data_IF_627458827481
#
_entry.id   IF_627458827481
#
_cell.length_a   1.000
_cell.length_b   1.000
_cell.length_c   1.000
_cell.angle_alpha   90.00
_cell.angle_beta   90.00
_cell.angle_gamma   90.00
#
_symmetry.space_group_name_H-M   'P 1'
#
loop_
_entity.id
_entity.type
_entity.pdbx_description
1 polymer ?
#
# COMPACT_ATOMS: atom_id res chain seq x y z
N UNK A 1 -55.21 -44.33 38.63
CA UNK A 1 -54.66 -43.97 37.14
C UNK A 1 -55.32 -43.14 36.23
N UNK A 2 -54.38 -42.41 35.55
CA UNK A 2 -54.53 -41.55 34.46
C UNK A 2 -54.84 -39.86 35.19
N UNK A 3 -54.14 -39.08 34.53
CA UNK A 3 -54.10 -37.87 33.95
C UNK A 3 -53.96 -36.65 35.08
N UNK A 4 -53.01 -35.68 35.39
CA UNK A 4 -52.84 -34.65 34.33
C UNK A 4 -53.62 -33.64 34.46
N UNK A 5 -52.96 -32.67 35.43
CA UNK A 5 -53.23 -31.19 35.50
C UNK A 5 -52.53 -30.16 35.61
N UNK A 6 -51.86 -29.15 34.78
CA UNK A 6 -50.73 -28.48 35.05
C UNK A 6 -51.29 -27.00 35.91
N UNK A 7 -50.13 -26.86 36.82
CA UNK A 7 -50.16 -24.99 36.81
C UNK A 7 -48.65 -24.67 36.76
N UNK A 8 -48.05 -24.11 35.48
CA UNK A 8 -48.19 -22.13 35.87
C UNK A 8 -47.06 -22.29 36.76
N UNK A 9 -45.86 -21.80 36.35
CA UNK A 9 -44.86 -20.74 36.55
C UNK A 9 -43.92 -20.10 34.91
N UNK A 10 -44.57 -18.84 34.32
CA UNK A 10 -44.14 -18.08 33.41
C UNK A 10 -42.51 -17.58 34.12
N UNK A 11 -41.23 -18.47 33.72
CA UNK A 11 -39.87 -17.04 33.85
C UNK A 11 -39.50 -16.42 32.85
N UNK A 12 -40.37 -15.31 32.99
CA UNK A 12 -39.85 -14.38 32.32
C UNK A 12 -38.18 -14.28 32.69
N UNK A 13 -36.87 -14.71 32.43
CA UNK A 13 -35.43 -14.66 32.22
C UNK A 13 -35.57 -13.68 31.07
N UNK A 14 -35.37 -12.47 30.71
CA UNK A 14 -34.74 -11.19 30.12
C UNK A 14 -33.09 -11.46 30.16
N UNK A 15 -32.67 -12.43 29.73
CA UNK A 15 -31.27 -12.50 29.28
C UNK A 15 -30.95 -11.21 28.14
N UNK A 16 -30.99 -9.86 28.84
CA UNK A 16 -30.34 -9.02 28.40
C UNK A 16 -28.96 -9.44 27.39
N UNK A 17 -29.36 -9.84 26.25
CA UNK A 17 -27.96 -10.03 24.83
C UNK A 17 -27.48 -9.02 25.15
N UNK A 18 -26.44 -8.33 26.22
CA UNK A 18 -25.74 -7.40 25.61
C UNK A 18 -24.99 -7.12 24.30
N UNK A 19 -25.94 -6.39 23.22
CA UNK A 19 -25.07 -6.44 22.18
C UNK A 19 -24.11 -5.10 22.76
N UNK A 20 -23.04 -5.57 22.98
CA UNK A 20 -21.33 -4.86 22.41
C UNK A 20 -21.36 -4.49 21.02
N UNK A 21 -22.16 -3.51 20.59
CA UNK A 21 -21.88 -3.03 19.31
C UNK A 21 -20.35 -1.88 19.59
N UNK A 22 -19.47 -3.42 18.70
CA UNK A 22 -18.02 -2.82 18.36
C UNK A 22 -18.39 -1.10 17.87
N UNK A 23 -18.34 -0.05 18.47
CA UNK A 23 -17.59 0.99 17.97
C UNK A 23 -16.90 1.32 17.18
N UNK A 24 -16.92 1.03 15.42
CA UNK A 24 -15.88 1.16 14.52
C UNK A 24 -15.14 2.61 14.93
N UNK A 25 -14.35 2.67 15.97
CA UNK A 25 -13.79 3.78 16.51
C UNK A 25 -12.84 4.23 14.95
N UNK A 26 -13.54 4.87 14.69
CA UNK A 26 -13.16 6.16 13.04
C UNK A 26 -11.37 6.80 13.65
N UNK A 27 -10.85 6.20 12.43
CA UNK A 27 -9.75 6.56 13.02
C UNK A 27 -9.33 7.80 12.02
N UNK A 28 -9.33 9.14 13.19
CA UNK A 28 -8.75 10.19 12.53
C UNK A 28 -7.53 10.20 11.58
N UNK A 29 -7.70 10.62 10.61
CA UNK A 29 -5.99 10.88 9.75
C UNK A 29 -5.99 12.65 9.69
N UNK A 30 -4.70 12.72 9.52
CA UNK A 30 -4.11 14.15 9.15
C UNK A 30 -4.08 13.88 7.61
N UNK A 31 -4.95 14.16 6.42
CA UNK A 31 -5.21 14.63 4.96
C UNK A 31 -4.23 15.68 4.44
N UNK A 32 -3.46 15.08 4.10
CA UNK A 32 -2.24 15.93 3.11
C UNK A 32 -2.11 15.34 1.39
N UNK A 33 -3.23 16.72 0.57
CA UNK A 33 -2.85 16.49 -0.90
C UNK A 33 -1.94 16.60 -1.37
N UNK A 34 -1.13 16.17 -2.59
CA UNK A 34 0.01 16.19 -2.91
C UNK A 34 -0.57 16.43 -4.57
N UNK A 35 0.30 17.52 -4.82
CA UNK A 35 -0.50 18.47 -5.90
C UNK A 35 0.43 18.74 -7.27
N UNK A 36 1.49 17.69 -6.63
CA UNK A 36 2.74 17.31 -7.91
C UNK A 36 1.99 16.55 -8.68
N UNK A 37 1.62 16.62 -10.21
CA UNK A 37 1.65 15.28 -10.87
C UNK A 37 2.81 14.51 -10.80
N UNK A 38 2.54 13.11 -11.15
CA UNK A 38 3.90 12.34 -11.38
C UNK A 38 5.05 13.29 -12.48
N UNK A 39 5.95 13.53 -12.14
CA UNK A 39 6.94 13.49 -13.54
C UNK A 39 6.60 12.29 -14.05
N UNK A 40 6.63 12.50 -15.38
CA UNK A 40 6.90 11.25 -16.03
C UNK A 40 7.40 10.05 -16.15
N UNK A 41 6.58 8.56 -15.54
CA UNK A 41 7.07 7.64 -14.70
C UNK A 41 8.17 6.95 -15.90
N UNK A 42 8.85 7.49 -15.23
CA UNK A 42 10.08 6.42 -16.38
C UNK A 42 10.53 5.20 -16.00
N UNK A 43 9.49 3.97 -16.55
CA UNK A 43 10.13 2.50 -16.40
C UNK A 43 11.22 2.31 -17.04
N UNK A 44 12.10 1.24 -16.80
CA UNK A 44 13.12 0.96 -17.73
C UNK A 44 12.56 -0.17 -18.55
N UNK A 45 12.82 0.25 -19.55
CA UNK A 45 12.12 -0.32 -21.12
C UNK A 45 11.72 -1.65 -20.65
N UNK A 46 12.81 -2.89 -20.65
CA UNK A 46 12.79 -3.69 -19.55
C UNK A 46 11.38 -4.61 -19.40
N UNK A 47 11.08 -3.98 -18.23
CA UNK A 47 9.79 -4.14 -17.39
C UNK A 47 8.56 -3.60 -18.02
N UNK A 48 8.87 -2.77 -18.66
CA UNK A 48 7.64 -1.97 -19.71
C UNK A 48 7.42 -3.08 -20.84
N UNK A 49 8.12 -3.61 -21.05
CA UNK A 49 7.70 -5.16 -22.68
C UNK A 49 7.38 -6.49 -21.67
N UNK A 50 7.83 -6.45 -20.38
CA UNK A 50 7.05 -7.23 -20.15
C UNK A 50 6.09 -7.06 -19.48
N UNK A 51 5.53 -6.11 -18.25
CA UNK A 51 4.69 -5.72 -18.43
C UNK A 51 3.30 -5.53 -19.75
N UNK A 52 3.91 -5.02 -20.62
CA UNK A 52 2.58 -5.27 -22.23
C UNK A 52 2.50 -6.41 -22.61
N UNK A 53 3.47 -7.62 -22.11
CA UNK A 53 3.84 -8.91 -22.77
C UNK A 53 2.69 -9.45 -21.36
N UNK A 54 2.57 -9.54 -20.56
CA UNK A 54 1.86 -9.87 -19.48
C UNK A 54 0.46 -9.34 -18.99
N UNK A 55 0.07 -7.96 -19.56
CA UNK A 55 -1.36 -7.28 -19.84
C UNK A 55 -2.13 -7.28 -20.98
N UNK A 56 -1.79 -7.40 -22.19
CA UNK A 56 -2.18 -6.95 -23.61
C UNK A 56 -1.97 -8.15 -24.22
N UNK A 57 -1.52 -9.74 -23.99
CA UNK A 57 -0.93 -10.77 -24.66
C UNK A 57 -1.09 -10.09 -25.84
N UNK A 58 -1.55 -11.28 -27.10
CA UNK A 58 -1.54 -11.15 -28.27
C UNK A 58 -2.81 -10.36 -29.03
N UNK A 59 -3.86 -10.17 -28.39
CA UNK A 59 -5.20 -9.40 -29.05
C UNK A 59 -5.06 -8.04 -30.05
N UNK A 60 -5.23 -8.13 -30.76
CA UNK A 60 -5.32 -6.77 -31.60
C UNK A 60 -5.93 -6.03 -31.39
N UNK A 61 -6.80 -5.80 -30.01
CA UNK A 61 -7.58 -4.96 -29.28
C UNK A 61 -7.25 -3.43 -29.31
N UNK A 62 -7.50 -2.38 -29.39
CA UNK A 62 -6.99 -1.24 -29.03
C UNK A 62 -6.84 -0.68 -27.29
N UNK A 63 -6.26 -0.99 -26.50
CA UNK A 63 -6.67 -0.90 -24.99
C UNK A 63 -7.05 0.58 -24.73
N UNK A 64 -7.67 0.33 -23.90
CA UNK A 64 -8.39 1.79 -23.37
C UNK A 64 -7.29 1.76 -21.49
N UNK A 65 -6.85 2.96 -21.69
CA UNK A 65 -5.93 3.01 -20.67
C UNK A 65 -6.59 4.46 -19.49
N UNK A 66 -6.96 4.12 -18.52
CA UNK A 66 -7.39 5.10 -17.14
C UNK A 66 -6.19 5.17 -16.29
N UNK A 67 -6.67 6.59 -15.62
CA UNK A 67 -5.67 6.96 -14.43
C UNK A 67 -6.52 6.25 -13.60
N UNK A 68 -5.84 5.24 -12.24
CA UNK A 68 -6.57 5.17 -11.01
C UNK A 68 -6.37 6.07 -9.77
N UNK A 69 -7.32 6.27 -8.82
CA UNK A 69 -6.41 7.69 -7.71
C UNK A 69 -5.65 6.44 -7.11
N UNK A 70 -4.96 7.25 -5.81
CA UNK A 70 -4.08 6.88 -5.02
C UNK A 70 -3.73 7.22 -4.19
N UNK A 71 -3.61 6.44 -2.59
CA UNK A 71 -4.05 6.97 -1.15
C UNK A 71 -3.03 6.54 -0.36
N UNK A 72 -1.89 6.53 0.23
CA UNK A 72 -1.11 5.99 1.02
C UNK A 72 -1.25 6.62 2.69
N UNK A 73 -1.52 5.80 3.61
CA UNK A 73 -1.30 5.81 5.37
C UNK A 73 -0.28 5.70 5.38
N UNK A 74 0.74 6.67 6.37
CA UNK A 74 1.21 6.73 7.36
C UNK A 74 1.45 6.92 8.67
N UNK A 75 2.02 5.73 9.92
CA UNK A 75 1.60 5.77 10.94
C UNK A 75 2.37 5.31 11.43
N UNK A 76 2.87 5.44 13.41
CA UNK A 76 3.40 5.26 13.99
C UNK A 76 2.87 5.06 15.45
N UNK A 77 2.87 4.04 16.52
CA UNK A 77 2.91 4.24 18.08
C UNK A 77 3.83 5.34 18.36
N UNK A 78 4.86 5.43 18.36
CA UNK A 78 5.48 6.18 18.81
C UNK A 78 5.45 7.92 18.11
N UNK A 79 5.42 8.67 18.77
CA UNK A 79 5.50 10.28 19.13
C UNK A 79 7.30 10.43 18.28
N UNK A 80 6.88 11.21 17.20
CA UNK A 80 8.08 11.96 16.91
C UNK A 80 8.78 11.08 15.49
N UNK A 81 8.14 9.76 15.14
CA UNK A 81 8.44 8.91 14.28
C UNK A 81 7.97 9.56 12.95
N UNK A 82 6.46 9.67 12.74
CA UNK A 82 6.02 9.84 11.60
C UNK A 82 5.27 11.39 12.20
N UNK A 83 5.58 12.28 11.48
CA UNK A 83 5.21 14.15 11.54
C UNK A 83 3.70 13.82 11.49
N UNK A 84 2.64 14.51 12.74
CA UNK A 84 1.55 14.24 12.40
C UNK A 84 0.72 12.84 12.33
N UNK A 85 1.33 11.92 12.75
CA UNK A 85 0.83 10.52 12.84
C UNK A 85 -0.70 10.44 13.60
N UNK A 86 -1.56 9.38 12.53
CA UNK A 86 -1.58 8.73 11.69
C UNK A 86 -2.14 9.95 10.28
N UNK A 87 -1.33 9.96 9.19
CA UNK A 87 -1.24 10.66 7.85
C UNK A 87 -1.80 10.04 6.80
N UNK A 88 -2.54 10.48 6.37
CA UNK A 88 -3.31 10.36 5.06
C UNK A 88 -2.88 11.01 4.03
N UNK A 89 -1.78 10.67 2.83
CA UNK A 89 -1.37 11.19 1.49
C UNK A 89 -2.28 10.69 0.48
N UNK A 90 -2.76 11.47 0.01
CA UNK A 90 -4.09 11.79 -1.00
C UNK A 90 -3.59 12.41 -2.43
N UNK A 91 -2.82 11.16 -3.47
CA UNK A 91 -1.99 11.54 -4.81
C UNK A 91 -2.87 11.64 -5.65
N UNK A 92 -3.11 12.59 -6.84
CA UNK A 92 -3.30 12.86 -8.00
C UNK A 92 -3.78 11.60 -8.91
N UNK A 93 -4.74 11.08 -9.73
CA UNK A 93 -5.04 9.71 -10.63
C UNK A 93 -3.29 9.77 -11.22
N UNK A 94 -3.85 8.81 -11.37
CA UNK A 94 -1.69 7.69 -11.84
C UNK A 94 -1.10 7.90 -10.90
N UNK A 95 -1.49 8.60 -9.96
CA UNK A 95 -0.44 8.47 -8.49
C UNK A 95 0.76 9.40 -8.43
N UNK A 96 2.03 9.00 -7.94
CA UNK A 96 3.53 10.05 -7.63
C UNK A 96 4.56 9.35 -6.84
N UNK A 97 4.84 10.62 -6.42
CA UNK A 97 5.80 9.96 -5.81
C UNK A 97 5.64 10.39 -4.12
N UNK A 98 6.41 9.77 -2.83
CA UNK A 98 6.04 10.07 -1.78
C UNK A 98 7.72 9.52 -1.52
N UNK A 99 8.49 11.21 -1.08
CA UNK A 99 9.53 11.64 -0.28
C UNK A 99 9.27 11.60 1.29
N UNK A 100 9.82 10.13 1.83
CA UNK A 100 10.05 9.68 3.20
C UNK A 100 9.96 10.95 4.03
N UNK A 101 11.12 12.17 3.55
CA UNK A 101 12.10 13.00 4.21
C UNK A 101 11.09 13.98 4.70
N UNK A 102 9.27 14.02 4.46
CA UNK A 102 9.11 15.35 4.38
C UNK A 102 7.92 14.26 5.80
N UNK A 103 7.84 13.38 5.61
CA UNK A 103 6.88 12.69 6.86
C UNK A 103 7.60 12.14 7.82
N UNK A 104 8.94 11.06 7.78
CA UNK A 104 9.47 10.67 8.76
C UNK A 104 10.82 10.79 9.38
N UNK A 105 11.06 11.99 10.50
CA UNK A 105 11.87 12.26 11.07
C UNK A 105 12.14 11.38 12.14
N UNK A 106 12.14 11.10 13.26
CA UNK A 106 12.44 10.51 14.46
C UNK A 106 13.03 8.81 14.13
N UNK A 107 13.54 8.18 15.14
CA UNK A 107 14.15 6.94 15.37
C UNK A 107 12.72 5.87 15.70
N UNK A 108 12.52 4.78 15.00
CA UNK A 108 11.81 3.82 15.34
C UNK A 108 11.05 3.54 14.52
N UNK A 109 9.47 2.41 14.58
CA UNK A 109 9.08 1.96 13.84
C UNK A 109 7.29 2.68 13.12
N UNK A 110 7.61 2.60 12.02
CA UNK A 110 6.49 2.99 11.23
C UNK A 110 5.99 2.11 10.30
N UNK A 111 4.47 2.22 10.15
CA UNK A 111 3.86 1.17 9.26
C UNK A 111 3.17 2.23 7.91
N UNK A 112 3.42 1.76 6.34
CA UNK A 112 3.18 1.99 5.77
C UNK A 112 1.92 1.37 5.00
N UNK A 113 0.84 1.99 4.54
CA UNK A 113 0.08 1.13 4.11
C UNK A 113 -0.85 1.90 2.88
N UNK A 114 -1.69 0.96 2.31
CA UNK A 114 -3.07 1.44 0.73
C UNK A 114 -4.20 0.86 1.64
N UNK A 115 -4.98 1.88 1.89
CA UNK A 115 -6.17 2.03 2.42
C UNK A 115 -7.53 1.72 1.09
N UNK A 116 -7.88 0.04 1.34
CA UNK A 116 -8.87 -0.92 0.74
C UNK A 116 -9.82 0.31 0.20
N UNK A 117 -10.40 1.11 1.06
CA UNK A 117 -11.34 1.79 0.29
C UNK A 117 -11.45 3.11 -0.47
N UNK A 118 -9.92 3.38 -1.28
CA UNK A 118 -9.55 3.97 -1.86
C UNK A 118 -9.11 2.86 -3.47
N UNK A 119 -9.65 1.90 -3.44
CA UNK A 119 -9.98 0.51 -4.35
C UNK A 119 -11.09 -0.12 -3.94
N UNK A 120 -11.94 0.39 -3.93
CA UNK A 120 -13.30 -0.40 -3.74
C UNK A 120 -14.43 -0.31 -4.79
N UNK A 121 -13.88 1.07 -5.41
CA UNK A 121 -14.78 0.92 -7.15
C UNK A 121 -14.11 0.92 -8.73
N UNK A 122 -12.85 0.17 -8.01
CA UNK A 122 -11.96 -0.18 -9.67
C UNK A 122 -12.35 -1.69 -9.66
N UNK A 123 -12.12 -1.77 -10.84
CA UNK A 123 -11.59 -3.18 -11.18
C UNK A 123 -10.77 -4.35 -10.96
N UNK A 124 -10.89 -5.76 -10.76
CA UNK A 124 -9.86 -6.22 -10.35
C UNK A 124 -8.53 -5.97 -10.47
N UNK A 125 -7.79 -5.94 -9.25
CA UNK A 125 -6.05 -5.82 -9.83
C UNK A 125 -5.72 -7.02 -10.48
N UNK A 126 -5.02 -7.17 -11.20
CA UNK A 126 -4.23 -7.64 -12.56
C UNK A 126 -2.95 -8.05 -11.73
N UNK A 127 -2.50 -7.03 -11.68
CA UNK A 127 -0.98 -7.12 -11.40
C UNK A 127 -0.44 -5.91 -10.48
N UNK A 128 0.44 -6.38 -9.78
CA UNK A 128 0.96 -5.04 -8.74
C UNK A 128 2.07 -5.82 -8.50
N UNK A 129 3.20 -4.80 -9.45
CA UNK A 129 5.01 -5.10 -9.38
C UNK A 129 5.25 -3.54 -8.28
N UNK A 130 6.36 -4.71 -7.97
CA UNK A 130 7.21 -3.64 -6.91
C UNK A 130 9.00 -3.45 -7.52
N UNK A 131 9.44 -2.64 -8.08
CA UNK A 131 10.51 -2.12 -8.58
C UNK A 131 11.61 -1.88 -8.13
N UNK A 132 12.83 -2.14 -7.34
CA UNK A 132 13.36 -2.07 -6.33
C UNK A 132 14.14 -0.83 -6.49
N UNK A 133 14.46 0.50 -5.69
CA UNK A 133 15.53 1.59 -6.73
C UNK A 133 16.01 1.76 -5.42
N UNK A 134 16.88 0.34 -5.12
CA UNK A 134 17.51 0.84 -3.66
C UNK A 134 18.99 -0.84 -4.11
N UNK A 135 19.96 -0.53 -3.51
CA UNK A 135 20.86 -2.04 -3.66
C UNK A 135 20.69 -2.77 -2.21
N UNK A 136 20.85 -4.00 -2.44
CA UNK A 136 20.99 -5.14 -1.83
C UNK A 136 21.87 -4.71 -0.88
N UNK A 137 21.26 -4.98 0.62
CA UNK A 137 22.63 -4.36 1.67
C UNK A 137 22.62 -5.60 2.87
N UNK A 138 23.10 -5.96 3.16
CA UNK A 138 23.41 -6.75 4.70
C UNK A 138 24.09 -5.39 5.74
N UNK A 139 22.94 -6.05 6.75
CA UNK A 139 22.59 -4.97 8.06
C UNK A 139 22.19 -6.28 8.97
N UNK A 140 23.37 -5.78 9.70
CA UNK A 140 23.48 -7.24 11.09
C UNK A 140 23.49 -8.39 10.75
N UNK A 141 23.86 -8.58 9.97
CA UNK A 141 23.67 -10.09 9.39
C UNK A 141 22.78 -10.71 8.36
N UNK A 142 21.43 -9.71 8.32
CA UNK A 142 20.37 -9.90 7.43
C UNK A 142 20.77 -9.45 6.21
N UNK A 143 19.76 -9.49 4.98
CA UNK A 143 19.79 -9.12 3.53
C UNK A 143 18.27 -8.49 3.73
N UNK A 144 18.49 -7.41 3.18
CA UNK A 144 17.77 -6.29 2.94
C UNK A 144 17.82 -6.11 1.90
N UNK A 145 16.26 -5.42 1.11
CA UNK A 145 16.06 -5.02 -0.45
C UNK A 145 16.16 -6.17 -1.50
N UNK A 146 15.66 -5.77 -2.56
CA UNK A 146 15.81 -7.10 -3.92
C UNK A 146 16.95 -6.26 -4.26
N UNK A 147 18.06 -5.24 -4.15
CA UNK A 147 18.45 -4.82 -5.17
C UNK A 147 18.33 -4.10 -6.42
N UNK A 148 19.42 -3.08 -7.20
CA UNK A 148 18.88 -2.23 -8.18
C UNK A 148 18.36 -2.53 -9.11
N UNK A 149 17.00 -2.08 -9.96
CA UNK A 149 16.60 -2.33 -11.01
C UNK A 149 15.73 -4.18 -10.42
N UNK A 150 15.80 -5.07 -10.06
CA UNK A 150 15.00 -6.06 -9.63
C UNK A 150 13.54 -5.72 -9.27
N UNK A 151 12.63 -6.30 -9.83
CA UNK A 151 11.53 -6.49 -10.45
C UNK A 151 10.67 -8.20 -9.86
N UNK A 152 9.48 -7.79 -9.21
CA UNK A 152 8.61 -8.76 -8.72
C UNK A 152 7.02 -8.45 -8.87
N UNK A 153 6.75 -9.04 -9.13
CA UNK A 153 4.93 -8.88 -8.90
C UNK A 153 4.68 -9.42 -7.39
N UNK A 154 3.99 -8.56 -6.60
CA UNK A 154 3.47 -8.62 -5.51
C UNK A 154 1.95 -8.57 -5.11
N UNK A 155 1.22 -8.78 -6.24
CA UNK A 155 -0.16 -9.04 -6.24
C UNK A 155 -0.62 -10.12 -4.77
N UNK A 156 -0.03 -11.65 -5.01
CA UNK A 156 -0.32 -12.33 -3.71
C UNK A 156 -0.07 -11.21 -2.53
N UNK A 157 0.41 -10.17 -2.45
CA UNK A 157 0.24 -9.55 -0.89
C UNK A 157 -0.40 -8.31 -0.69
N UNK A 158 -1.03 -7.85 -2.02
CA UNK A 158 -2.03 -6.78 -1.65
C UNK A 158 -2.90 -6.71 -1.04
N UNK A 159 -3.25 -7.28 -0.48
CA UNK A 159 -4.19 -7.72 0.76
C UNK A 159 -4.22 -7.65 2.23
N UNK A 160 -2.74 -7.71 1.87
CA UNK A 160 -1.57 -7.46 3.34
C UNK A 160 -1.18 -6.25 3.13
N UNK A 161 -0.80 -5.76 2.20
CA UNK A 161 -0.59 -4.61 2.08
C UNK A 161 -1.59 -3.35 2.44
N UNK A 162 -2.81 -4.13 2.46
CA UNK A 162 -3.95 -3.46 2.72
C UNK A 162 -4.46 -3.17 4.37
N UNK A 163 -3.68 -3.94 4.99
CA UNK A 163 -3.89 -4.21 6.48
C UNK A 163 -2.76 -2.85 7.18
N UNK A 164 -3.70 -2.25 8.46
CA UNK A 164 -2.98 -1.92 9.10
C UNK A 164 -1.85 -2.36 9.98
N UNK A 165 -1.15 -2.12 10.13
CA UNK A 165 0.49 -2.59 10.88
C UNK A 165 1.42 -3.59 9.86
N UNK A 166 0.57 -4.02 8.63
CA UNK A 166 1.32 -5.52 8.15
C UNK A 166 2.92 -5.19 7.64
N UNK A 167 3.10 -4.01 7.36
CA UNK A 167 4.10 -3.10 6.31
C UNK A 167 4.86 -2.63 7.70
N UNK A 168 5.37 -3.27 8.55
CA UNK A 168 6.10 -2.38 9.98
C UNK A 168 7.19 -1.83 9.33
N UNK A 169 8.33 -0.97 8.95
CA UNK A 169 9.38 -0.63 8.99
C UNK A 169 10.18 -0.15 9.84
N UNK A 170 11.29 -0.19 9.58
CA UNK A 170 12.31 0.79 10.86
C UNK A 170 13.02 1.63 10.31
N UNK A 171 13.21 2.55 11.20
CA UNK A 171 14.69 3.88 10.94
C UNK A 171 15.65 3.31 11.10
N UNK A 172 16.34 2.25 12.05
CA UNK A 172 17.50 2.32 12.49
C UNK A 172 17.94 1.68 11.30
N UNK A 173 19.50 2.41 11.16
CA UNK A 173 20.45 1.86 9.89
C UNK A 173 19.81 2.10 8.66
N UNK A 174 18.47 3.17 8.27
CA UNK A 174 17.96 3.31 7.00
C UNK A 174 17.19 1.81 6.85
N UNK A 175 17.23 1.08 7.70
CA UNK A 175 16.35 -0.45 7.07
C UNK A 175 15.26 -0.09 6.39
N UNK A 176 14.67 0.83 6.61
CA UNK A 176 13.29 0.54 5.43
C UNK A 176 13.21 1.45 4.16
N UNK A 177 14.75 1.79 4.11
CA UNK A 177 14.94 2.22 2.56
C UNK A 177 15.31 1.36 1.89
N UNK A 178 15.89 0.23 2.26
CA UNK A 178 16.21 -1.08 1.47
C UNK A 178 14.88 -1.73 1.00
N UNK A 179 13.76 -1.88 2.06
CA UNK A 179 13.09 -2.83 1.67
C UNK A 179 11.66 -1.53 1.25
N UNK A 180 11.58 -0.43 1.18
CA UNK A 180 10.05 -0.12 0.13
C UNK A 180 10.85 0.96 -0.78
N UNK A 181 12.14 1.47 -0.94
CA UNK A 181 12.22 2.50 -1.69
C UNK A 181 12.79 1.57 -2.93
N UNK A 182 11.36 2.36 -4.15
CA UNK A 182 11.08 2.12 -5.55
C UNK A 182 9.83 2.55 -5.96
N UNK A 183 9.32 1.42 -7.07
CA UNK A 183 8.23 1.73 -8.01
C UNK A 183 7.00 0.81 -7.63
N UNK A 184 5.81 1.09 -7.11
CA UNK A 184 4.50 0.29 -7.32
C UNK A 184 3.86 1.05 -8.21
N UNK A 185 3.56 -0.20 -9.14
CA UNK A 185 2.67 0.24 -10.14
C UNK A 185 1.59 -1.10 -10.27
N UNK A 186 0.61 -0.08 -9.99
CA UNK A 186 -1.06 -1.04 -9.67
C UNK A 186 -1.46 -1.18 -11.23
N UNK A 187 -1.96 -1.98 -11.58
CA UNK A 187 -2.56 -2.16 -12.71
C UNK A 187 -4.19 -3.11 -12.21
N UNK A 188 -5.22 -2.68 -12.94
CA UNK A 188 -6.37 -3.06 -12.66
C UNK A 188 -7.13 -3.39 -14.11
N UNK A 189 -7.63 -4.65 -14.41
CA UNK A 189 -8.25 -5.04 -15.45
C UNK A 189 -9.18 -5.23 -15.46
N UNK A 190 -10.36 -4.44 -16.43
CA UNK A 190 -11.51 -5.01 -17.01
C UNK A 190 -11.80 -5.12 -18.53
N UNK A 191 -11.85 -6.51 -18.75
CA UNK A 191 -11.78 -6.40 -20.43
C UNK A 191 -10.57 -5.95 -20.95
N UNK A 192 -11.00 -4.81 -21.60
CA UNK A 192 -9.96 -4.10 -22.66
C UNK A 192 -9.67 -3.03 -21.98
N UNK A 193 -10.13 -2.26 -20.98
CA UNK A 193 -9.95 -1.12 -20.07
C UNK A 193 -8.51 -1.02 -18.84
N UNK A 194 -7.98 -0.34 -19.08
CA UNK A 194 -6.80 -0.74 -17.79
C UNK A 194 -6.94 0.82 -16.99
N UNK A 195 -6.89 0.30 -16.00
CA UNK A 195 -6.46 1.64 -14.42
C UNK A 195 -5.35 1.19 -14.01
N UNK A 196 -4.60 2.58 -14.25
CA UNK A 196 -2.86 2.22 -14.09
C UNK A 196 -2.52 3.19 -12.37
N UNK A 197 -2.16 3.42 -12.00
CA UNK A 197 -1.28 4.17 -10.75
C UNK A 197 -0.20 4.01 -10.63
N UNK A 198 0.78 4.58 -9.62
CA UNK A 198 2.02 4.38 -9.23
C UNK A 198 2.12 5.39 -8.46
N UNK A 199 3.37 3.98 -7.57
CA UNK A 199 4.05 5.40 -6.25
C UNK A 199 5.32 4.82 -6.54
N UNK A 200 5.51 6.12 -6.56
CA UNK A 200 7.49 5.83 -6.27
C UNK A 200 8.01 6.44 -4.80
N UNK A 201 8.21 5.48 -4.01
CA UNK A 201 8.98 5.72 -2.56
C UNK A 201 10.40 5.98 -2.49
N UNK A 202 10.54 7.23 -2.39
CA UNK A 202 11.78 7.91 -1.99
C UNK A 202 12.34 8.21 -0.81
N UNK A 203 13.23 8.89 -0.68
CA UNK A 203 13.67 9.48 0.71
C UNK A 203 15.12 10.84 -0.04
N UNK A 204 14.85 11.67 0.12
CA UNK A 204 15.91 12.55 -0.58
C UNK A 204 16.99 12.96 0.31
N UNK A 205 17.10 12.77 1.46
CA UNK A 205 18.00 12.86 2.75
C UNK A 205 19.15 12.18 2.23
N UNK A 206 18.71 10.59 1.31
CA UNK A 206 19.70 10.12 1.73
C UNK A 206 19.65 9.69 0.21
N UNK A 207 20.37 10.40 -0.39
CA UNK A 207 20.54 10.34 -2.08
C UNK A 207 21.12 8.93 -2.60
N UNK A 208 22.70 8.69 -1.44
CA UNK A 208 23.55 8.04 -2.17
C UNK A 208 22.94 6.11 -1.97
N UNK A 209 21.88 6.63 -1.49
CA UNK A 209 21.52 4.92 -0.71
C UNK A 209 20.22 4.59 -1.82
N UNK A 210 20.15 5.39 -3.45
CA UNK A 210 19.38 4.83 -4.61
C UNK A 210 20.06 4.39 -5.96
N UNK A 211 19.58 4.04 -6.60
CA UNK A 211 19.95 3.54 -7.92
C UNK A 211 20.43 4.28 -9.09
N UNK A 212 21.30 5.08 -8.91
CA UNK A 212 21.38 5.74 -10.03
C UNK A 212 21.42 5.21 -11.44
N UNK A 213 21.97 4.21 -11.72
CA UNK A 213 21.55 3.02 -12.47
C UNK A 213 19.50 3.39 -13.64
N UNK A 214 18.95 3.56 -12.35
CA UNK A 214 17.50 3.51 -13.17
C UNK A 214 16.94 4.79 -13.94
N UNK A 215 18.33 5.85 -13.84
CA UNK A 215 17.93 7.34 -14.65
C UNK A 215 19.09 7.20 -15.47
N UNK A 216 19.62 6.32 -15.70
CA UNK A 216 20.92 6.33 -16.84
C UNK A 216 20.76 5.90 -18.02
N UNK A 217 19.37 6.38 -18.36
CA UNK A 217 19.66 5.70 -20.57
C UNK A 217 20.12 7.02 -21.27
#
# INVERSE_FOLDING_TARGET
MTKFFFPFQVAAFLLFSGCHFFQKNETHFTDIKIEVRADDFKVPIKIFDQIEADLVGTATLQAAYLMAPLEVVLSSESNGVVQNSPIRLIFPNGGGRLDLANYVSGQGSFDLSFPPQQFADLPQLEKLYFISDSPKKRIDGEEFGLGCGKFVDIKKKFDLLQKPHFLKLNTTNLRYLYVVAGYYLFVFKNNNQFYLTHLHVTDSRYPDNFCSSLYKQ
#
